data_IF_901645766214
#
_entry.id   IF_901645766214
#
_cell.length_a   1.000
_cell.length_b   1.000
_cell.length_c   1.000
_cell.angle_alpha   90.00
_cell.angle_beta   90.00
_cell.angle_gamma   90.00
#
_symmetry.space_group_name_H-M   'P 1'
#
loop_
_entity.id
_entity.type
_entity.pdbx_description
1 polymer ?
#
# COMPACT_ATOMS: atom_id res chain seq x y z
N UNK A 1 3.52 67.15 23.53
CA UNK A 1 2.07 66.23 23.68
C UNK A 1 1.40 66.47 22.36
N UNK A 2 1.40 65.38 22.22
CA UNK A 2 0.20 64.69 21.10
C UNK A 2 0.44 63.48 20.50
N UNK A 3 -0.39 61.84 21.50
CA UNK A 3 -0.35 60.99 20.41
C UNK A 3 -1.73 60.96 19.84
N UNK A 4 -1.70 60.20 18.85
CA UNK A 4 -2.99 59.63 18.03
C UNK A 4 -3.03 58.67 16.95
N UNK A 5 -2.83 57.31 17.20
CA UNK A 5 -3.98 56.74 15.92
C UNK A 5 -3.13 56.80 14.74
N UNK A 6 -3.41 55.11 13.97
CA UNK A 6 -3.54 55.23 12.71
C UNK A 6 -2.29 53.81 11.93
N UNK A 7 -2.61 52.77 12.08
CA UNK A 7 -3.19 51.66 11.36
C UNK A 7 -2.31 51.15 10.06
N UNK A 8 -2.07 50.06 10.76
CA UNK A 8 -2.21 48.99 8.72
C UNK A 8 -1.30 49.38 7.75
N UNK A 9 -0.20 49.66 7.80
CA UNK A 9 0.26 48.85 6.45
C UNK A 9 1.04 47.95 6.54
N UNK A 10 0.68 46.78 5.60
CA UNK A 10 1.06 45.12 5.35
C UNK A 10 2.15 45.73 4.58
N UNK A 11 3.71 45.90 5.25
CA UNK A 11 4.62 45.46 4.81
C UNK A 11 5.13 44.46 3.93
N UNK A 12 5.04 43.63 3.44
CA UNK A 12 5.61 42.99 2.37
C UNK A 12 7.23 42.68 2.53
N UNK A 13 8.07 41.88 3.20
CA UNK A 13 9.28 41.73 3.10
C UNK A 13 9.74 40.13 2.53
N UNK A 14 10.13 40.16 1.06
CA UNK A 14 10.77 39.10 0.75
C UNK A 14 12.32 39.09 1.28
N UNK A 15 12.02 37.46 2.04
CA UNK A 15 13.32 36.95 2.21
C UNK A 15 13.76 35.38 1.20
N UNK A 16 14.54 36.09 -0.11
CA UNK A 16 14.73 34.78 -0.50
C UNK A 16 15.85 34.49 -1.00
N UNK A 17 16.20 33.22 0.20
CA UNK A 17 17.63 32.40 -0.08
C UNK A 17 17.37 30.87 0.44
N UNK A 18 17.23 30.28 -0.85
CA UNK A 18 17.97 29.45 -1.32
C UNK A 18 18.13 27.97 -0.64
N UNK A 19 17.35 27.45 -0.21
CA UNK A 19 18.01 25.96 0.80
C UNK A 19 16.94 24.81 0.26
N UNK A 20 17.38 24.18 -0.48
CA UNK A 20 16.56 22.56 -1.39
C UNK A 20 16.66 22.03 0.28
N UNK A 21 15.40 21.58 1.05
CA UNK A 21 15.53 20.44 1.78
C UNK A 21 13.97 20.26 1.76
N UNK A 22 13.54 20.31 0.74
CA UNK A 22 12.17 18.94 0.06
C UNK A 22 13.37 17.85 0.65
N UNK A 23 13.23 17.42 1.78
CA UNK A 23 13.66 16.11 1.93
C UNK A 23 12.79 15.19 1.34
N UNK A 24 13.33 14.27 0.61
CA UNK A 24 12.79 13.37 -0.55
C UNK A 24 12.88 12.40 0.54
N UNK A 25 11.78 12.48 1.54
CA UNK A 25 11.31 10.98 2.71
C UNK A 25 11.00 10.39 1.19
N UNK A 26 11.99 9.23 0.95
CA UNK A 26 11.76 8.05 0.68
C UNK A 26 11.27 7.09 1.58
N UNK A 27 9.66 7.89 1.91
CA UNK A 27 9.38 6.50 2.15
C UNK A 27 8.65 5.83 0.95
N UNK A 28 9.20 4.47 1.20
CA UNK A 28 8.79 3.40 0.15
C UNK A 28 7.44 3.87 -0.07
N UNK A 29 7.04 4.05 -0.98
CA UNK A 29 5.51 4.10 -1.62
C UNK A 29 4.74 3.28 -1.06
N UNK A 30 3.67 3.73 -0.05
CA UNK A 30 2.80 2.96 0.32
C UNK A 30 2.90 1.51 -0.89
N UNK A 31 2.89 0.23 -0.40
CA UNK A 31 2.58 -1.06 -0.82
C UNK A 31 1.22 -1.07 -1.45
N UNK A 32 0.97 -0.25 -2.70
CA UNK A 32 -0.45 -0.38 -3.23
C UNK A 32 -1.09 -1.77 -3.12
N UNK A 33 -1.75 -1.78 -2.05
CA UNK A 33 -2.09 -3.38 -1.08
C UNK A 33 -3.53 -3.77 -2.65
N UNK A 34 -3.72 -2.85 -3.37
CA UNK A 34 -4.57 -2.72 -4.88
C UNK A 34 -3.94 -3.78 -5.88
N UNK A 35 -2.68 -3.04 -6.32
CA UNK A 35 -1.90 -3.79 -7.35
C UNK A 35 -1.46 -5.37 -7.10
N UNK A 36 -0.73 -5.29 -5.62
CA UNK A 36 -0.79 -6.72 -4.90
C UNK A 36 -1.73 -7.49 -5.08
N UNK A 37 -3.65 -7.63 -4.71
CA UNK A 37 -4.34 -8.17 -4.56
C UNK A 37 -4.37 -8.46 -6.14
N UNK A 38 -4.14 -7.67 -7.50
CA UNK A 38 -4.45 -7.71 -8.61
C UNK A 38 -3.42 -8.67 -9.24
N UNK A 39 -2.26 -8.72 -8.90
CA UNK A 39 -1.50 -9.71 -9.37
C UNK A 39 -1.60 -10.89 -8.73
N UNK A 40 -1.58 -11.21 -7.21
CA UNK A 40 -2.50 -12.35 -6.85
C UNK A 40 -3.47 -12.84 -7.83
N UNK A 41 -4.05 -12.42 -7.50
CA UNK A 41 -5.42 -12.66 -8.32
C UNK A 41 -5.36 -13.34 -9.60
N UNK A 42 -4.25 -12.50 -10.54
CA UNK A 42 -3.69 -12.91 -11.88
C UNK A 42 -3.15 -14.43 -11.77
N UNK A 43 -2.35 -14.74 -10.80
CA UNK A 43 -1.70 -16.19 -10.72
C UNK A 43 -2.27 -17.05 -10.33
N UNK A 44 -3.61 -16.70 -8.92
CA UNK A 44 -4.10 -17.83 -9.01
C UNK A 44 -5.44 -17.87 -10.04
N UNK A 45 -5.86 -17.22 -10.82
CA UNK A 45 -6.68 -17.22 -12.30
C UNK A 45 -5.74 -18.14 -13.03
N UNK A 46 -4.62 -18.22 -13.30
CA UNK A 46 -4.01 -18.43 -14.69
C UNK A 46 -3.71 -20.35 -14.02
N UNK A 47 -3.68 -20.12 -12.55
CA UNK A 47 -3.93 -22.00 -11.51
C UNK A 47 -5.33 -22.69 -11.63
N UNK A 48 -6.29 -21.96 -12.29
CA UNK A 48 -7.36 -22.45 -11.98
C UNK A 48 -8.32 -22.10 -10.98
N UNK A 49 -7.34 -21.78 -9.84
CA UNK A 49 -8.00 -21.23 -8.51
C UNK A 49 -8.81 -19.95 -8.34
N UNK A 50 -10.05 -20.56 -8.26
CA UNK A 50 -11.25 -19.41 -7.86
C UNK A 50 -11.93 -19.25 -6.80
N UNK A 51 -12.70 -18.40 -6.55
CA UNK A 51 -13.55 -18.70 -5.11
C UNK A 51 -12.78 -18.50 -3.93
N UNK A 52 -11.66 -17.75 -4.14
CA UNK A 52 -11.10 -17.59 -3.04
C UNK A 52 -11.44 -16.18 -2.28
N UNK A 53 -11.35 -15.67 -1.50
CA UNK A 53 -11.13 -14.24 -0.69
C UNK A 53 -9.61 -13.74 -0.60
N UNK A 54 -9.32 -12.71 -1.53
CA UNK A 54 -7.61 -12.39 -0.62
C UNK A 54 -8.21 -10.89 -0.11
N UNK A 55 -7.02 -10.80 1.05
CA UNK A 55 -7.01 -9.65 1.59
C UNK A 55 -5.99 -9.16 1.77
N UNK A 56 -5.62 -8.02 1.53
CA UNK A 56 -3.71 -7.21 1.39
C UNK A 56 -3.68 -6.18 2.24
N UNK A 57 -3.58 -6.35 3.04
CA UNK A 57 -2.83 -5.07 4.34
C UNK A 57 -1.21 -4.82 4.39
N UNK A 58 -0.52 -3.86 3.91
CA UNK A 58 0.34 -3.83 3.76
C UNK A 58 1.39 -4.49 3.78
N UNK A 59 1.47 -5.37 2.56
CA UNK A 59 1.89 -6.61 2.32
C UNK A 59 1.69 -7.86 3.26
N UNK A 60 0.80 -8.07 4.11
CA UNK A 60 0.40 -9.28 4.77
C UNK A 60 -1.20 -9.52 3.84
N UNK A 61 -0.52 -10.82 3.24
CA UNK A 61 -1.48 -11.46 2.23
C UNK A 61 -2.16 -12.54 3.19
N UNK A 62 -3.86 -12.48 3.01
CA UNK A 62 -5.14 -13.53 3.62
C UNK A 62 -5.39 -14.16 2.50
N UNK A 63 -5.57 -15.34 2.53
CA UNK A 63 -6.69 -16.01 1.14
C UNK A 63 -7.30 -16.89 2.36
N UNK A 64 -8.71 -16.74 2.04
CA UNK A 64 -9.64 -17.06 2.61
C UNK A 64 -10.59 -18.39 1.56
N UNK A 65 -11.32 -19.06 1.58
CA UNK A 65 -11.82 -20.04 1.09
C UNK A 65 -11.78 -21.39 1.24
N UNK A 66 -12.29 -22.38 0.44
CA UNK A 66 -12.13 -23.55 -0.19
C UNK A 66 -11.66 -24.33 -1.05
N UNK A 67 -11.03 -25.58 -1.29
CA UNK A 67 -10.28 -25.86 -1.77
C UNK A 67 -9.58 -27.24 -1.73
N UNK A 68 -8.54 -27.70 -2.70
CA UNK A 68 -8.04 -29.30 -2.46
C UNK A 68 -6.70 -28.98 -1.85
N UNK A 69 -6.43 -29.78 -1.27
CA UNK A 69 -4.78 -29.56 -0.50
C UNK A 69 -3.82 -29.00 -1.64
N UNK A 70 -4.18 -29.69 -2.98
CA UNK A 70 -3.09 -29.03 -3.65
C UNK A 70 -3.45 -27.53 -3.98
N UNK A 71 -4.54 -26.97 -4.03
CA UNK A 71 -4.68 -25.31 -4.56
C UNK A 71 -4.44 -24.69 -3.28
N UNK A 72 -4.57 -25.21 -2.19
CA UNK A 72 -4.33 -24.54 -0.98
C UNK A 72 -2.58 -24.44 -1.46
N UNK A 73 -2.24 -24.84 -1.46
CA UNK A 73 -0.21 -24.91 -1.44
C UNK A 73 -0.18 -24.65 -2.57
N UNK A 74 -1.15 -24.37 -3.75
CA UNK A 74 -0.13 -23.39 -5.20
C UNK A 74 -0.94 -22.30 -4.85
N UNK A 75 -2.18 -21.85 -4.21
CA UNK A 75 -2.34 -20.38 -3.51
C UNK A 75 -1.19 -19.62 -2.87
N UNK A 76 -0.77 -20.49 -1.87
CA UNK A 76 0.31 -19.90 -0.98
C UNK A 76 1.46 -20.04 -1.82
N UNK A 77 1.81 -20.50 -2.83
CA UNK A 77 3.41 -20.56 -3.60
C UNK A 77 3.35 -19.21 -4.46
N UNK A 78 1.85 -19.23 -5.30
CA UNK A 78 1.36 -17.89 -6.14
C UNK A 78 1.56 -16.33 -5.46
N UNK A 79 1.14 -16.44 -4.04
CA UNK A 79 1.03 -15.32 -3.89
C UNK A 79 2.46 -15.12 -2.90
N UNK A 80 3.10 -16.22 -2.35
CA UNK A 80 4.64 -15.91 -2.16
C UNK A 80 5.72 -14.75 -2.65
N UNK A 81 5.06 -15.31 -4.10
CA UNK A 81 6.08 -14.71 -5.44
C UNK A 81 5.75 -13.12 -5.77
N UNK A 82 4.98 -12.93 -5.28
CA UNK A 82 4.40 -11.32 -5.93
C UNK A 82 5.30 -10.52 -5.15
N UNK A 83 5.44 -9.43 -5.48
CA UNK A 83 6.73 -8.81 -5.55
C UNK A 83 6.05 -7.84 -4.07
N UNK A 84 6.41 -7.61 -3.08
CA UNK A 84 5.69 -6.11 -1.82
C UNK A 84 4.73 -7.53 -1.34
N UNK A 85 4.50 -8.85 -0.75
CA UNK A 85 3.91 -9.39 -0.18
C UNK A 85 5.46 -10.08 0.72
N UNK A 86 5.04 -9.38 2.30
CA UNK A 86 5.74 -9.91 3.07
C UNK A 86 5.32 -11.53 3.77
N UNK A 87 4.39 -11.53 4.20
CA UNK A 87 3.47 -12.51 4.52
C UNK A 87 2.17 -13.19 4.00
N UNK A 88 1.89 -14.27 3.82
CA UNK A 88 0.71 -15.30 3.50
C UNK A 88 0.14 -16.11 4.47
N UNK A 89 -1.12 -15.56 5.24
CA UNK A 89 -1.78 -16.55 6.14
C UNK A 89 -2.56 -17.22 5.12
N UNK A 90 -2.86 -18.35 5.11
CA UNK A 90 -3.54 -19.34 4.32
C UNK A 90 -4.52 -20.07 5.04
N UNK A 91 -5.69 -19.50 5.12
CA UNK A 91 -7.32 -19.92 5.42
C UNK A 91 -7.71 -20.50 4.50
N UNK A 92 -7.50 -21.60 3.91
CA UNK A 92 -8.31 -22.28 3.08
C UNK A 92 -8.67 -23.45 3.41
N UNK A 93 -9.96 -23.61 3.51
CA UNK A 93 -10.30 -25.03 3.75
C UNK A 93 -10.54 -26.23 3.02
N UNK A 94 -9.48 -27.56 3.32
CA UNK A 94 -9.47 -28.83 2.72
C UNK A 94 -10.75 -29.10 2.76
N UNK A 95 -11.44 -29.98 1.44
CA UNK A 95 -12.38 -30.95 1.14
C UNK A 95 -12.00 -31.82 0.36
#
# INVERSE_FOLDING_TARGET
MKKVFGSLVLSAALVSAIGCSNWNRATPAPLDNTAIESEIRKNLAGDHITGLQIEVHEGMVTLNGHGSAADRQKAYDDAAKVNGVKSVTNNITVQ
#
